data_IF_841329347453
#
_entry.id   IF_841329347453
#
_cell.length_a   1.000
_cell.length_b   1.000
_cell.length_c   1.000
_cell.angle_alpha   90.00
_cell.angle_beta   90.00
_cell.angle_gamma   90.00
#
_symmetry.space_group_name_H-M   'P 1'
#
loop_
_entity.id
_entity.type
_entity.pdbx_description
1 polymer ?
#
# COMPACT_ATOMS: atom_id res chain seq x y z
N UNK A 1 -29.07 -9.19 14.49
CA UNK A 1 -28.59 -9.69 12.92
C UNK A 1 -27.01 -9.00 13.05
N UNK A 2 -25.88 -9.73 12.62
CA UNK A 2 -24.67 -9.20 12.64
C UNK A 2 -25.19 -8.32 10.96
N UNK A 3 -23.66 -7.92 10.49
CA UNK A 3 -23.68 -7.26 9.29
C UNK A 3 -23.46 -8.33 8.43
N UNK A 4 -22.56 -9.70 9.03
CA UNK A 4 -22.59 -10.81 8.09
C UNK A 4 -23.89 -11.55 7.72
N UNK A 5 -24.54 -11.56 8.51
CA UNK A 5 -26.07 -11.99 8.46
C UNK A 5 -26.39 -11.42 7.75
N UNK A 6 -27.00 -9.75 7.80
CA UNK A 6 -27.74 -9.16 6.52
C UNK A 6 -26.69 -9.04 5.09
N UNK A 7 -25.78 -9.29 5.14
CA UNK A 7 -25.27 -9.51 3.78
C UNK A 7 -25.93 -10.84 3.30
N UNK A 8 -25.48 -11.60 4.15
CA UNK A 8 -25.63 -13.01 3.20
C UNK A 8 -27.37 -13.53 3.37
N UNK A 9 -27.83 -12.97 3.71
CA UNK A 9 -29.65 -12.44 3.64
C UNK A 9 -29.95 -11.68 1.93
N UNK A 10 -29.02 -10.70 1.51
CA UNK A 10 -29.14 -10.10 0.95
C UNK A 10 -30.18 -8.32 1.40
N UNK A 11 -29.70 -8.67 2.53
CA UNK A 11 -30.29 -7.22 3.18
C UNK A 11 -29.38 -5.92 3.10
N UNK A 12 -28.11 -6.14 2.75
CA UNK A 12 -27.47 -5.33 2.78
C UNK A 12 -26.38 -4.88 1.66
N UNK A 13 -25.99 -4.30 1.31
CA UNK A 13 -25.08 -4.05 0.36
C UNK A 13 -23.53 -3.57 0.79
N UNK A 14 -22.47 -4.81 0.57
CA UNK A 14 -21.21 -3.75 1.25
C UNK A 14 -20.42 -4.27 -0.05
N UNK A 15 -19.48 -2.71 -0.32
CA UNK A 15 -18.61 -2.49 -0.80
C UNK A 15 -17.29 -1.97 -0.46
N UNK A 16 -16.29 -2.22 -1.01
CA UNK A 16 -16.21 -3.48 -1.45
C UNK A 16 -16.86 -4.73 -1.17
N UNK A 17 -17.56 -5.66 -2.08
CA UNK A 17 -17.88 -6.76 -1.43
C UNK A 17 -16.71 -7.51 -0.68
N UNK A 18 -17.15 -8.34 0.62
CA UNK A 18 -15.99 -9.44 1.27
C UNK A 18 -15.16 -9.98 0.24
N UNK A 19 -15.65 -10.71 -0.62
CA UNK A 19 -14.91 -11.83 -1.71
C UNK A 19 -14.31 -10.93 -2.74
N UNK A 20 -14.43 -9.39 -3.09
CA UNK A 20 -13.59 -8.52 -4.10
C UNK A 20 -12.89 -8.67 -3.49
N UNK A 21 -12.72 -7.52 -1.90
CA UNK A 21 -11.96 -7.65 -0.91
C UNK A 21 -10.75 -8.29 -0.67
N UNK A 22 -11.13 -9.71 -0.50
CA UNK A 22 -10.16 -10.81 -0.52
C UNK A 22 -9.68 -11.06 -1.52
N UNK A 23 -9.96 -10.75 -2.61
CA UNK A 23 -9.48 -11.39 -4.24
C UNK A 23 -8.38 -10.11 -3.99
N UNK A 24 -8.73 -9.00 -4.39
CA UNK A 24 -8.04 -7.45 -4.73
C UNK A 24 -7.48 -6.67 -3.40
N UNK A 25 -7.51 -7.11 -2.43
CA UNK A 25 -6.85 -5.99 -1.60
C UNK A 25 -5.41 -6.80 -1.08
N UNK A 26 -5.01 -7.94 -1.51
CA UNK A 26 -4.06 -8.44 -0.66
C UNK A 26 -2.90 -7.51 -2.11
N UNK A 27 -1.72 -7.53 -1.24
CA UNK A 27 -0.69 -6.54 -2.09
C UNK A 27 0.28 -6.94 -2.60
N UNK A 28 0.11 -8.84 -2.67
CA UNK A 28 1.07 -9.48 -3.74
C UNK A 28 0.39 -9.14 -5.17
N UNK A 29 -0.69 -8.33 -5.29
CA UNK A 29 -1.33 -8.30 -6.57
C UNK A 29 -0.40 -6.58 -7.44
N UNK A 30 0.11 -5.99 -6.21
CA UNK A 30 0.98 -5.19 -6.97
C UNK A 30 2.02 -5.85 -7.64
N UNK A 31 2.51 -6.62 -7.08
CA UNK A 31 3.74 -7.52 -7.46
C UNK A 31 3.37 -7.76 -9.03
N UNK A 32 2.28 -8.28 -9.42
CA UNK A 32 1.87 -8.30 -10.49
C UNK A 32 1.41 -6.62 -11.34
N UNK A 33 0.79 -6.01 -10.77
CA UNK A 33 0.40 -4.90 -11.64
C UNK A 33 1.98 -4.01 -11.89
N UNK A 34 3.10 -3.93 -11.08
CA UNK A 34 4.52 -3.20 -11.43
C UNK A 34 5.23 -3.87 -12.56
N UNK A 35 4.71 -5.16 -12.67
CA UNK A 35 5.75 -5.96 -13.83
C UNK A 35 5.12 -6.00 -15.22
N UNK A 36 5.20 -4.81 -16.38
CA UNK A 36 4.83 -4.58 -17.51
C UNK A 36 5.29 -6.19 -18.13
N UNK A 37 6.21 -7.29 -17.79
CA UNK A 37 6.31 -8.58 -18.22
C UNK A 37 5.32 -9.56 -17.95
N UNK A 38 5.16 -9.62 -16.81
CA UNK A 38 3.98 -10.41 -16.44
C UNK A 38 2.72 -9.93 -16.96
N UNK A 39 2.30 -8.45 -17.14
CA UNK A 39 1.28 -8.12 -17.26
C UNK A 39 0.89 -8.53 -18.95
N UNK A 40 2.14 -8.54 -19.97
CA UNK A 40 1.99 -8.69 -21.07
C UNK A 40 1.35 -10.32 -21.63
N UNK A 41 2.15 -11.00 -20.51
CA UNK A 41 1.86 -12.25 -20.30
C UNK A 41 0.81 -12.75 -20.08
N UNK A 42 -0.10 -12.05 -19.46
CA UNK A 42 -1.44 -12.26 -19.36
C UNK A 42 -2.79 -11.87 -20.30
N UNK A 43 -1.95 -11.09 -21.60
CA UNK A 43 -2.38 -10.41 -22.54
C UNK A 43 -2.96 -9.30 -22.16
N UNK A 44 -2.34 -8.29 -21.51
CA UNK A 44 -2.58 -7.14 -21.17
C UNK A 44 -2.04 -6.29 -22.41
N UNK A 45 -2.72 -5.20 -22.72
CA UNK A 45 -2.82 -4.12 -23.75
C UNK A 45 -1.26 -3.18 -23.45
N UNK A 46 -0.28 -2.86 -24.03
CA UNK A 46 1.07 -2.95 -23.95
C UNK A 46 1.32 -1.69 -23.44
N UNK A 47 0.44 -0.37 -23.65
CA UNK A 47 0.21 0.58 -23.18
C UNK A 47 -0.53 0.36 -21.73
N UNK A 48 -1.29 -0.60 -21.55
CA UNK A 48 -1.59 -0.21 -20.28
C UNK A 48 -0.81 -1.04 -19.43
N UNK A 49 -0.01 -2.08 -20.03
CA UNK A 49 1.14 -2.59 -18.75
C UNK A 49 2.19 -1.77 -18.61
N UNK A 50 2.22 -0.84 -19.39
CA UNK A 50 3.06 0.45 -19.57
C UNK A 50 2.82 1.98 -18.18
N UNK A 51 1.42 1.96 -18.76
CA UNK A 51 1.15 2.98 -17.57
C UNK A 51 1.32 2.48 -16.42
N UNK A 52 0.92 0.94 -16.22
CA UNK A 52 0.27 0.39 -14.75
C UNK A 52 2.32 0.66 -13.90
N UNK A 53 2.78 0.10 -14.78
CA UNK A 53 4.14 -0.23 -14.60
C UNK A 53 5.00 1.03 -13.86
N UNK A 54 4.73 2.11 -14.72
CA UNK A 54 4.87 3.79 -14.49
C UNK A 54 4.25 3.97 -13.39
N UNK A 55 3.11 3.82 -12.98
CA UNK A 55 2.51 4.37 -11.72
C UNK A 55 2.30 3.79 -10.58
N UNK A 56 2.48 2.61 -10.35
CA UNK A 56 2.38 1.81 -9.34
C UNK A 56 3.94 1.45 -8.93
N UNK A 57 4.37 1.75 -8.19
CA UNK A 57 5.74 1.31 -7.46
C UNK A 57 6.12 -0.25 -7.37
N UNK A 58 6.91 -0.45 -7.90
CA UNK A 58 7.70 -1.62 -7.94
C UNK A 58 7.45 -2.51 -6.66
N UNK A 59 7.03 -3.67 -6.88
CA UNK A 59 6.53 -4.46 -5.89
C UNK A 59 6.91 -5.80 -5.77
N UNK A 60 7.84 -6.55 -5.10
CA UNK A 60 8.26 -7.92 -5.31
C UNK A 60 7.50 -8.47 -3.77
N UNK A 61 7.82 -9.77 -4.62
CA UNK A 61 7.09 -10.74 -3.49
C UNK A 61 8.51 -11.02 -2.71
N UNK A 62 8.75 -11.27 -1.42
CA UNK A 62 10.10 -10.66 -0.48
C UNK A 62 10.49 -12.18 -0.66
N UNK A 63 9.76 -13.33 -0.31
CA UNK A 63 10.36 -14.76 -0.77
C UNK A 63 11.24 -15.19 -1.98
N UNK A 64 10.90 -14.42 -3.21
CA UNK A 64 11.47 -14.53 -4.42
C UNK A 64 12.57 -13.51 -4.70
N UNK A 65 12.71 -13.08 -3.76
CA UNK A 65 13.95 -11.72 -3.76
C UNK A 65 15.76 -12.71 -3.00
N UNK A 66 16.67 -12.47 -3.65
CA UNK A 66 17.43 -13.08 -3.02
C UNK A 66 17.87 -12.12 -1.63
N UNK A 67 17.92 -12.62 -0.75
CA UNK A 67 17.81 -11.92 0.64
C UNK A 67 19.24 -11.39 1.26
N UNK A 68 20.08 -11.53 0.65
CA UNK A 68 21.62 -10.38 0.67
C UNK A 68 21.48 -9.40 0.10
N UNK A 69 21.19 -9.79 -1.18
CA UNK A 69 20.52 -8.46 -2.20
C UNK A 69 19.70 -7.35 -1.69
N UNK A 70 18.26 -7.96 -1.01
CA UNK A 70 17.45 -7.58 -0.51
C UNK A 70 17.87 -6.94 0.50
N UNK A 71 18.59 -7.36 1.14
CA UNK A 71 19.56 -6.47 2.97
C UNK A 71 20.26 -5.67 2.01
N UNK A 72 20.77 -6.23 1.10
CA UNK A 72 21.93 -4.40 0.56
C UNK A 72 21.16 -3.82 0.34
N UNK A 73 20.17 -4.12 -0.75
CA UNK A 73 19.10 -2.69 -1.16
C UNK A 73 18.14 -2.24 -0.30
N UNK A 74 18.08 -2.77 1.29
CA UNK A 74 16.56 -2.46 1.60
C UNK A 74 16.30 -0.96 2.24
N UNK A 75 16.94 0.04 1.70
CA UNK A 75 16.91 1.59 2.04
C UNK A 75 15.89 1.83 0.81
N UNK A 76 15.89 0.75 0.18
CA UNK A 76 14.73 1.38 -1.28
C UNK A 76 13.53 0.69 -1.21
N UNK A 77 13.70 -0.23 -0.14
CA UNK A 77 11.97 -0.74 0.43
C UNK A 77 11.67 -0.38 1.02
N UNK A 78 10.23 -0.74 1.33
CA UNK A 78 9.13 -0.92 2.68
C UNK A 78 8.36 -2.25 2.27
N UNK A 79 8.71 -3.03 3.85
CA UNK A 79 8.56 -4.32 3.89
C UNK A 79 6.93 -4.25 4.40
N UNK A 80 6.27 -4.87 3.62
CA UNK A 80 4.49 -5.15 3.92
C UNK A 80 4.09 -6.90 4.10
N UNK A 81 3.06 -6.77 5.35
CA UNK A 81 2.35 -8.17 5.05
C UNK A 81 1.27 -7.78 3.91
N UNK A 82 1.38 -8.89 3.10
CA UNK A 82 0.16 -8.80 1.95
C UNK A 82 -1.22 -8.78 2.19
N UNK A 83 -1.93 -9.15 3.54
CA UNK A 83 -3.11 -9.50 3.78
C UNK A 83 -3.30 -8.60 5.27
N UNK A 84 -1.93 -8.25 5.87
CA UNK A 84 -2.44 -7.08 6.84
C UNK A 84 -3.11 -5.47 6.29
N UNK A 85 -3.53 -5.17 7.40
CA UNK A 85 -4.36 -3.25 7.23
C UNK A 85 -3.89 -2.29 8.19
N UNK A 86 -3.80 -1.07 8.32
CA UNK A 86 -3.66 -0.39 8.96
C UNK A 86 -2.43 -0.10 9.66
N UNK A 87 -1.22 -0.10 8.46
CA UNK A 87 0.05 -0.03 9.12
C UNK A 87 0.64 -0.99 10.00
N UNK A 88 0.07 -1.79 10.12
CA UNK A 88 0.24 -3.09 10.80
C UNK A 88 1.45 -3.99 10.33
N UNK A 89 2.79 -4.19 11.19
CA UNK A 89 3.80 -4.89 10.47
C UNK A 89 4.31 -4.27 8.98
N UNK A 90 4.05 -3.17 8.93
CA UNK A 90 5.07 -2.39 7.69
C UNK A 90 6.29 -1.59 8.59
N UNK A 91 7.34 -1.88 7.49
CA UNK A 91 8.83 -2.05 8.29
C UNK A 91 9.45 -0.75 7.00
N UNK A 92 9.36 0.27 7.22
CA UNK A 92 10.95 0.94 6.06
C UNK A 92 11.95 0.26 6.02
N UNK A 93 12.41 0.11 5.29
CA UNK A 93 13.88 -0.93 5.28
C UNK A 93 15.27 0.18 5.51
N UNK A 94 15.55 1.36 5.45
CA UNK A 94 16.16 2.06 6.42
C UNK A 94 16.27 2.00 7.80
N UNK A 95 14.92 1.46 8.29
CA UNK A 95 14.84 1.84 9.66
C UNK A 95 14.97 0.12 10.62
N UNK A 96 14.58 -1.02 9.27
CA UNK A 96 14.55 -2.25 9.81
C UNK A 96 15.69 -3.11 10.36
N UNK A 97 15.58 -3.63 11.50
CA UNK A 97 16.91 -4.17 12.00
C UNK A 97 17.06 -5.49 11.54
N UNK A 98 18.60 -5.83 11.38
CA UNK A 98 18.96 -7.71 10.76
C UNK A 98 17.88 -8.43 11.19
N UNK A 99 17.98 -8.53 12.41
CA UNK A 99 17.14 -9.63 13.08
C UNK A 99 15.39 -9.59 12.98
N UNK A 100 14.77 -8.15 12.59
CA UNK A 100 13.75 -8.27 11.99
C UNK A 100 13.53 -8.81 10.40
N UNK A 101 14.59 -8.17 9.64
CA UNK A 101 14.63 -8.75 8.43
C UNK A 101 14.57 -9.86 8.22
N UNK A 102 15.59 -10.81 8.66
CA UNK A 102 15.62 -12.20 8.82
C UNK A 102 13.90 -11.95 9.17
N UNK A 103 13.56 -12.34 10.17
CA UNK A 103 12.20 -13.04 10.75
C UNK A 103 11.24 -13.05 9.66
N UNK A 104 11.05 -11.68 9.17
CA UNK A 104 10.15 -11.55 7.85
C UNK A 104 10.50 -12.09 6.51
N UNK A 105 11.96 -12.43 6.02
CA UNK A 105 12.40 -12.93 4.99
C UNK A 105 11.83 -14.61 4.87
N UNK A 106 11.73 -14.82 6.51
CA UNK A 106 11.42 -16.72 6.83
C UNK A 106 10.12 -16.64 6.79
N UNK A 107 9.00 -15.68 6.59
CA UNK A 107 7.69 -15.78 6.59
C UNK A 107 7.09 -15.75 5.14
N UNK A 108 6.12 -16.58 4.34
CA UNK A 108 5.07 -16.17 3.56
C UNK A 108 4.37 -15.04 3.39
N UNK A 109 4.27 -14.47 2.81
CA UNK A 109 3.69 -13.24 2.52
C UNK A 109 3.51 -12.02 3.02
N UNK A 110 5.31 -11.61 2.80
CA UNK A 110 5.92 -10.28 2.74
C UNK A 110 5.83 -9.84 1.27
N UNK A 111 5.55 -8.69 0.64
CA UNK A 111 6.45 -7.66 -0.22
C UNK A 111 6.81 -6.54 0.26
N UNK A 112 7.91 -6.46 -0.95
CA UNK A 112 8.84 -5.35 -0.91
C UNK A 112 8.18 -4.42 -1.72
N UNK A 113 7.69 -3.54 -1.45
CA UNK A 113 7.57 -1.92 -2.29
C UNK A 113 8.46 -1.14 -2.91
N UNK A 114 9.02 -0.32 -3.30
CA UNK A 114 9.78 0.49 -3.61
C UNK A 114 9.23 1.47 -3.04
N UNK A 115 10.15 2.02 -2.16
CA UNK A 115 10.03 3.39 -1.38
C UNK A 115 9.64 4.82 -2.10
N UNK A 116 8.36 5.17 -2.07
CA UNK A 116 8.44 6.22 -2.42
C UNK A 116 7.87 7.64 -1.56
N UNK A 117 8.66 8.80 -1.55
CA UNK A 117 8.73 9.62 -0.50
C UNK A 117 7.34 10.79 -0.64
N UNK A 118 6.72 10.78 0.39
CA UNK A 118 5.23 11.36 0.63
C UNK A 118 5.50 13.05 -0.26
N UNK A 119 4.82 13.38 -0.32
CA UNK A 119 4.87 14.93 -0.73
C UNK A 119 4.44 15.58 1.15
N UNK A 120 4.83 17.13 1.15
CA UNK A 120 4.91 17.82 1.73
C UNK A 120 4.33 18.95 1.78
N UNK A 121 4.11 19.56 3.09
CA UNK A 121 2.89 20.72 2.87
C UNK A 121 2.92 21.62 4.33
N UNK A 122 3.18 22.86 3.86
CA UNK A 122 2.90 23.79 5.44
C UNK A 122 1.55 23.46 6.02
N UNK A 123 1.12 23.21 6.98
CA UNK A 123 -0.17 23.18 7.90
C UNK A 123 0.19 24.45 8.59
N UNK A 124 -0.84 25.44 8.98
CA UNK A 124 -1.01 26.23 10.06
C UNK A 124 -1.51 25.34 10.85
N UNK A 125 -1.01 25.23 12.02
CA UNK A 125 -1.47 24.72 13.49
C UNK A 125 -1.88 25.23 14.63
N UNK A 126 -2.73 25.02 15.61
CA UNK A 126 -2.68 25.50 16.74
C UNK A 126 -1.51 26.09 17.25
N UNK A 127 -0.66 25.14 17.52
CA UNK A 127 0.72 25.98 17.80
C UNK A 127 1.66 26.54 16.92
N UNK A 128 1.48 26.93 15.48
CA UNK A 128 2.09 27.56 14.52
C UNK A 128 2.35 26.79 13.56
N UNK A 129 2.98 27.08 12.48
CA UNK A 129 2.76 26.45 11.17
C UNK A 129 4.00 25.19 11.10
N UNK A 130 3.69 23.65 10.51
CA UNK A 130 4.33 23.02 10.76
C UNK A 130 4.48 22.27 9.49
N UNK A 131 5.48 21.86 9.00
CA UNK A 131 5.63 20.55 7.79
C UNK A 131 5.14 19.77 8.18
N UNK A 132 4.29 18.90 7.18
CA UNK A 132 3.44 17.72 7.06
C UNK A 132 3.91 16.93 5.94
N UNK A 133 3.62 15.76 6.45
CA UNK A 133 3.49 14.74 5.06
C UNK A 133 2.08 14.61 4.26
N UNK A 134 1.84 14.52 3.40
CA UNK A 134 0.55 14.26 3.00
C UNK A 134 0.80 12.94 1.62
N UNK A 135 -0.65 12.56 1.65
CA UNK A 135 -1.19 11.87 0.39
C UNK A 135 -2.21 12.03 0.23
N UNK A 136 -2.88 11.47 -1.53
CA UNK A 136 -3.76 11.67 -1.98
C UNK A 136 -4.74 10.36 -2.05
N UNK A 137 -5.59 10.38 -1.61
CA UNK A 137 -6.35 8.98 -1.78
C UNK A 137 -7.72 9.55 -3.11
N UNK A 138 -7.78 8.77 -3.95
CA UNK A 138 -8.98 8.69 -4.83
C UNK A 138 -9.90 7.89 -4.59
N UNK A 139 -11.05 7.89 -4.57
CA UNK A 139 -12.24 6.90 -4.12
C UNK A 139 -12.95 7.22 -5.44
N UNK A 140 -12.89 6.06 -6.59
CA UNK A 140 -12.91 5.74 -7.95
C UNK A 140 -13.89 4.39 -7.68
N UNK A 141 -15.07 4.67 -8.60
CA UNK A 141 -15.84 3.70 -8.61
C UNK A 141 -16.19 3.49 -10.70
N UNK A 142 -16.25 2.29 -10.80
CA UNK A 142 -16.02 1.99 -12.13
C UNK A 142 -14.57 2.78 -12.78
N UNK A 143 -15.21 3.87 -14.04
CA UNK A 143 -13.73 4.79 -14.82
C UNK A 143 -13.96 5.86 -13.76
N UNK A 144 -14.90 5.95 -13.35
CA UNK A 144 -14.95 7.93 -12.37
C UNK A 144 -14.42 8.04 -11.03
N UNK A 145 -13.89 8.69 -10.96
CA UNK A 145 -13.10 9.17 -9.64
C UNK A 145 -14.41 10.07 -9.18
N UNK A 146 -14.96 9.44 -8.06
CA UNK A 146 -15.82 10.41 -7.00
C UNK A 146 -15.76 11.44 -6.11
N UNK A 147 -14.42 11.13 -5.01
CA UNK A 147 -13.93 11.94 -4.11
C UNK A 147 -12.43 11.59 -4.15
N UNK A 148 -12.00 13.07 -3.68
CA UNK A 148 -10.28 13.30 -3.68
C UNK A 148 -10.70 13.56 -2.43
N UNK A 149 -9.44 13.01 -1.39
CA UNK A 149 -9.24 13.17 -0.25
C UNK A 149 -7.57 13.28 -0.17
N UNK A 150 -7.41 14.32 0.92
CA UNK A 150 -5.48 14.25 1.75
C UNK A 150 -5.53 13.63 2.79
N UNK A 151 -4.65 13.18 3.13
CA UNK A 151 -4.12 12.59 4.51
C UNK A 151 -3.28 13.16 4.63
N UNK A 152 -3.28 14.54 6.52
CA UNK A 152 -2.17 15.12 6.19
C UNK A 152 -1.54 14.21 7.80
N UNK A 153 -0.21 14.23 7.83
CA UNK A 153 0.03 13.43 8.91
C UNK A 153 1.77 14.12 9.23
N UNK A 154 2.08 13.27 10.10
CA UNK A 154 3.98 13.30 10.97
C UNK A 154 4.59 11.46 10.63
N UNK A 155 5.09 11.21 11.28
CA UNK A 155 6.38 10.12 11.26
C UNK A 155 6.67 9.10 9.97
N UNK A 156 6.45 8.23 10.05
CA UNK A 156 6.92 7.14 9.46
C UNK A 156 6.43 6.63 8.18
N UNK A 157 4.55 6.40 8.75
CA UNK A 157 3.69 5.98 8.05
C UNK A 157 2.56 7.29 8.44
N UNK A 158 1.38 6.62 7.20
CA UNK A 158 0.69 7.32 7.13
C UNK A 158 -0.34 7.04 8.56
N UNK A 159 -0.90 7.81 8.91
CA UNK A 159 -1.71 7.59 10.27
C UNK A 159 -3.01 8.87 10.69
N UNK A 160 -3.41 8.48 11.49
CA UNK A 160 -4.36 9.97 11.71
C UNK A 160 -4.59 10.43 13.12
N UNK A 161 -3.38 9.70 13.66
CA UNK A 161 -3.23 10.49 15.08
C UNK A 161 -2.20 11.68 15.59
N UNK A 162 -1.51 12.06 13.83
CA UNK A 162 -0.91 13.26 14.48
C UNK A 162 -1.55 14.59 14.56
N UNK A 163 -0.88 15.37 15.73
CA UNK A 163 -1.51 16.33 16.39
C UNK A 163 -0.94 17.71 15.06
N UNK A 164 -2.74 18.15 14.28
CA UNK A 164 -2.78 18.99 13.39
C UNK A 164 -3.23 18.21 12.15
N UNK A 165 -2.97 17.06 12.53
CA UNK A 165 -3.00 15.94 10.65
C UNK A 165 -4.70 15.74 10.93
N UNK A 166 -5.04 15.19 9.78
CA UNK A 166 -6.33 14.86 9.72
C UNK A 166 -6.79 14.42 8.15
N UNK A 167 -7.99 14.91 7.24
CA UNK A 167 -8.52 14.48 5.85
C UNK A 167 -8.53 16.61 5.63
#
# INVERSE_FOLDING_TARGET
>A
RTLRDAYLAGGVVVTPSPREHFLLADKRRLALFSSRERLLALGVADEDARFLGDVIPETRLLAEMDPERAWSERAQWVFKPAAAFGSRAVYRGDKISRKKFAEISAQPGYVAQRFALPGSVHVQTIDGPREMKFDVRAYAYRDRVLLLGARVYEGQVTNLRSPGGGF
#
